data_IF_909944828298
#
_entry.id   IF_909944828298
#
_cell.length_a   1.000
_cell.length_b   1.000
_cell.length_c   1.000
_cell.angle_alpha   90.00
_cell.angle_beta   90.00
_cell.angle_gamma   90.00
#
_symmetry.space_group_name_H-M   'P 1'
#
loop_
_entity.id
_entity.type
_entity.pdbx_description
1 polymer ?
#
# COMPACT_ATOMS: atom_id res chain seq x y z
N UNK A 1 -5.18 -8.42 -26.05
CA UNK A 1 -5.27 -8.09 -27.66
C UNK A 1 -4.51 -6.45 -27.67
N UNK A 2 -3.93 -5.58 -28.21
CA UNK A 2 -3.36 -4.48 -28.01
C UNK A 2 -4.05 -3.41 -28.13
N UNK A 3 -5.23 -3.23 -28.92
CA UNK A 3 -6.13 -2.63 -29.25
C UNK A 3 -7.49 -2.75 -28.39
N UNK A 4 -7.98 -3.69 -27.76
CA UNK A 4 -8.67 -3.78 -26.87
C UNK A 4 -8.41 -3.13 -25.77
N UNK A 5 -7.04 -2.69 -25.30
CA UNK A 5 -6.36 -2.23 -24.32
C UNK A 5 -6.15 -0.96 -24.91
N UNK A 6 -6.28 -0.37 -26.04
CA UNK A 6 -6.31 1.24 -26.04
C UNK A 6 -7.67 1.54 -26.39
N UNK A 7 -8.48 1.15 -26.71
CA UNK A 7 -10.06 1.24 -26.68
C UNK A 7 -10.62 1.55 -25.08
N UNK A 8 -9.85 0.55 -24.09
CA UNK A 8 -10.35 0.65 -22.83
C UNK A 8 -9.60 1.78 -22.44
N UNK A 9 -8.13 2.10 -22.41
CA UNK A 9 -8.04 3.17 -21.73
C UNK A 9 -8.33 4.69 -22.55
N UNK A 10 -8.92 4.81 -23.78
CA UNK A 10 -9.91 5.55 -24.42
C UNK A 10 -11.10 5.99 -23.65
N UNK A 11 -11.72 4.75 -23.39
CA UNK A 11 -13.05 5.31 -22.29
C UNK A 11 -12.91 5.70 -21.17
N UNK A 12 -11.32 5.65 -20.67
CA UNK A 12 -11.01 6.39 -19.67
C UNK A 12 -10.75 7.86 -19.34
N UNK A 13 -10.56 8.40 -21.17
CA UNK A 13 -10.02 9.87 -20.75
C UNK A 13 -8.72 10.26 -21.43
N UNK A 14 -7.78 9.00 -21.49
CA UNK A 14 -6.20 8.90 -21.86
C UNK A 14 -6.24 9.04 -23.42
N UNK A 15 -5.27 9.61 -24.42
CA UNK A 15 -5.66 9.66 -25.85
C UNK A 15 -3.90 7.90 -25.51
N UNK A 16 -4.48 7.36 -25.94
CA UNK A 16 -3.80 6.12 -26.37
C UNK A 16 -3.20 5.97 -27.96
N UNK A 17 -1.52 5.30 -27.75
CA UNK A 17 -1.05 5.45 -29.01
C UNK A 17 -0.95 3.80 -29.51
N UNK A 18 -0.36 2.74 -29.89
CA UNK A 18 0.10 1.41 -30.72
C UNK A 18 1.35 2.02 -31.17
N UNK A 19 2.61 1.70 -30.83
CA UNK A 19 3.64 1.43 -31.28
C UNK A 19 4.40 -0.08 -31.43
N UNK A 20 5.05 -0.02 -32.33
CA UNK A 20 5.83 -1.19 -32.67
C UNK A 20 7.24 -1.47 -32.03
N UNK A 21 7.63 -2.17 -31.32
CA UNK A 21 8.70 -2.52 -30.41
C UNK A 21 9.72 -3.40 -31.32
N UNK A 22 10.53 -3.12 -32.31
CA UNK A 22 11.31 -3.59 -33.20
C UNK A 22 12.10 -4.71 -32.79
N UNK A 23 12.83 -4.06 -31.50
CA UNK A 23 13.81 -5.24 -30.58
C UNK A 23 13.21 -6.51 -30.16
N UNK A 24 12.02 -6.31 -29.66
CA UNK A 24 11.67 -7.46 -29.19
C UNK A 24 10.39 -7.82 -30.03
N UNK A 25 10.21 -7.66 -30.94
CA UNK A 25 9.20 -8.08 -32.20
C UNK A 25 7.55 -7.67 -31.51
N UNK A 26 7.25 -6.97 -31.42
CA UNK A 26 5.57 -6.86 -29.87
C UNK A 26 5.67 -5.81 -30.40
N UNK A 27 4.28 -5.07 -30.07
CA UNK A 27 3.20 -4.01 -29.67
C UNK A 27 3.68 -3.34 -28.38
N UNK A 28 3.55 -2.08 -28.48
CA UNK A 28 3.68 -1.13 -27.16
C UNK A 28 2.45 -0.39 -27.16
N UNK A 29 1.76 -0.28 -26.09
CA UNK A 29 0.61 1.00 -26.01
C UNK A 29 1.34 2.19 -25.32
N UNK A 30 1.66 3.43 -25.40
CA UNK A 30 1.95 4.70 -25.07
C UNK A 30 0.24 5.51 -25.03
N UNK A 31 0.34 5.58 -23.36
CA UNK A 31 -1.37 6.42 -23.23
C UNK A 31 -0.12 7.58 -22.61
N UNK A 32 -1.58 9.07 -22.77
CA UNK A 32 -1.09 9.93 -21.64
C UNK A 32 -2.14 10.27 -21.44
N UNK A 33 -2.95 11.34 -20.32
CA UNK A 33 -4.02 11.93 -19.76
C UNK A 33 -3.44 13.69 -20.02
N UNK A 34 -3.71 14.52 -21.03
CA UNK A 34 -3.65 15.67 -21.48
C UNK A 34 -2.41 16.12 -21.57
N UNK A 35 -1.83 17.00 -20.92
CA UNK A 35 -0.57 17.56 -20.57
C UNK A 35 1.49 16.57 -19.75
N UNK A 36 0.37 15.30 -19.38
CA UNK A 36 1.22 14.75 -18.62
C UNK A 36 2.16 14.21 -19.53
N UNK A 37 3.06 13.53 -18.50
CA UNK A 37 4.42 12.70 -19.45
C UNK A 37 3.47 11.57 -19.89
N UNK A 38 4.00 10.67 -21.39
CA UNK A 38 3.17 9.68 -21.22
C UNK A 38 3.89 8.22 -20.68
N UNK A 39 3.04 7.92 -20.21
CA UNK A 39 3.30 6.30 -19.66
C UNK A 39 3.32 4.84 -21.07
N UNK A 40 3.85 3.99 -20.23
CA UNK A 40 4.32 3.25 -21.33
C UNK A 40 3.81 1.57 -20.58
N UNK A 41 2.98 1.09 -21.71
CA UNK A 41 2.90 -0.48 -21.43
C UNK A 41 3.27 -1.53 -22.83
N UNK A 42 5.02 -2.26 -22.40
CA UNK A 42 5.46 -2.33 -23.50
C UNK A 42 5.98 -3.61 -22.70
N UNK A 43 6.64 -4.71 -23.67
CA UNK A 43 7.48 -5.63 -23.12
C UNK A 43 8.44 -5.62 -21.55
N UNK A 44 9.36 -4.85 -21.44
CA UNK A 44 9.49 -4.41 -19.90
C UNK A 44 8.79 -4.56 -18.83
N UNK A 45 7.49 -3.89 -18.90
CA UNK A 45 6.55 -4.24 -17.97
C UNK A 45 6.06 -5.42 -17.86
N UNK A 46 5.59 -6.21 -18.74
CA UNK A 46 4.49 -7.11 -19.13
C UNK A 46 5.73 -8.31 -18.46
N UNK A 47 7.28 -7.92 -18.92
CA UNK A 47 8.21 -9.40 -18.79
C UNK A 47 8.51 -9.46 -17.19
N UNK A 48 8.53 -7.90 -16.75
CA UNK A 48 8.71 -7.98 -15.04
C UNK A 48 8.48 -8.99 -14.08
N UNK A 49 8.91 -9.28 -12.90
CA UNK A 49 8.61 -10.23 -11.98
C UNK A 49 7.22 -10.23 -11.26
N UNK A 50 6.95 -8.36 -11.03
CA UNK A 50 6.42 -7.89 -10.84
C UNK A 50 4.63 -8.48 -11.63
N UNK A 51 4.65 -7.92 -12.21
CA UNK A 51 3.68 -8.29 -13.39
C UNK A 51 3.21 -9.40 -13.31
N UNK A 52 4.63 -10.64 -13.51
CA UNK A 52 4.00 -12.58 -13.96
C UNK A 52 3.61 -12.69 -12.88
N UNK A 53 3.32 -11.97 -11.41
CA UNK A 53 3.10 -12.68 -10.19
C UNK A 53 1.93 -12.21 -10.17
N UNK A 54 1.49 -10.79 -10.24
CA UNK A 54 -0.01 -10.34 -10.49
C UNK A 54 -0.78 -11.58 -11.72
N UNK A 55 -0.20 -11.61 -12.74
CA UNK A 55 -0.79 -12.70 -13.53
C UNK A 55 -1.28 -13.85 -13.20
N UNK A 56 -0.42 -14.48 -12.74
CA UNK A 56 -0.53 -15.97 -11.59
C UNK A 56 -1.74 -15.91 -10.66
N UNK A 57 -1.82 -14.53 -10.15
CA UNK A 57 -2.76 -14.53 -9.09
C UNK A 57 -4.28 -14.21 -10.04
N UNK A 58 -3.80 -13.26 -10.54
CA UNK A 58 -5.01 -13.18 -11.46
C UNK A 58 -5.93 -14.39 -12.14
N UNK A 59 -4.73 -14.93 -12.25
CA UNK A 59 -5.58 -16.82 -13.08
C UNK A 59 -5.69 -17.14 -11.98
N UNK A 60 -5.74 -17.58 -10.75
CA UNK A 60 -5.62 -18.17 -9.73
C UNK A 60 -7.46 -17.92 -8.90
N UNK A 61 -7.50 -16.29 -9.05
CA UNK A 61 -9.14 -16.22 -8.42
C UNK A 61 -9.75 -15.55 -9.65
N UNK A 62 -9.45 -15.76 -11.10
CA UNK A 62 -10.00 -15.70 -12.56
C UNK A 62 -12.05 -16.48 -12.50
N UNK A 63 -11.57 -17.60 -11.87
CA UNK A 63 -12.87 -18.39 -11.66
C UNK A 63 -13.62 -18.27 -10.65
N UNK A 64 -13.24 -17.32 -9.69
CA UNK A 64 -14.07 -16.90 -8.50
C UNK A 64 -14.31 -15.30 -8.90
N UNK A 65 -13.45 -14.42 -9.13
CA UNK A 65 -13.56 -13.42 -9.64
C UNK A 65 -14.87 -13.23 -10.60
N UNK A 66 -15.98 -13.51 -10.85
CA UNK A 66 -17.33 -13.14 -11.54
C UNK A 66 -18.32 -12.53 -10.93
N UNK A 67 -18.54 -11.25 -11.13
CA UNK A 67 -19.35 -10.00 -10.83
C UNK A 67 -20.56 -10.35 -11.34
N UNK A 68 -21.89 -10.10 -10.98
CA UNK A 68 -21.69 -9.81 -9.41
C UNK A 68 -21.86 -10.25 -8.72
N UNK A 69 -21.61 -10.27 -6.96
CA UNK A 69 -21.16 -11.39 -6.18
C UNK A 69 -22.03 -11.21 -5.63
N UNK A 70 -22.70 -12.41 -4.54
CA UNK A 70 -23.83 -12.15 -3.68
C UNK A 70 -23.26 -12.75 -2.48
N UNK A 71 -23.23 -12.22 -1.12
CA UNK A 71 -22.85 -11.98 0.21
C UNK A 71 -23.52 -12.84 0.77
N UNK A 72 -24.02 -13.52 1.58
CA UNK A 72 -24.29 -14.26 2.80
C UNK A 72 -24.47 -14.04 4.25
N UNK A 73 -25.15 -13.62 5.08
CA UNK A 73 -24.24 -13.38 6.21
C UNK A 73 -25.62 -13.44 6.80
N UNK A 74 -25.96 -14.52 7.80
CA UNK A 74 -27.04 -14.95 8.82
C UNK A 74 -28.47 -14.46 7.64
N UNK A 75 -29.46 -13.78 7.86
CA UNK A 75 -30.54 -14.25 7.17
C UNK A 75 -30.61 -12.75 6.39
N UNK A 76 -29.56 -12.20 5.80
CA UNK A 76 -29.05 -11.02 4.98
C UNK A 76 -28.38 -11.49 3.81
N UNK A 77 -28.89 -10.91 2.55
CA UNK A 77 -28.22 -11.51 1.30
C UNK A 77 -27.85 -10.20 0.21
N UNK A 78 -27.10 -9.26 -0.15
CA UNK A 78 -26.31 -8.55 -0.42
C UNK A 78 -25.83 -8.89 -1.48
N UNK A 79 -26.28 -8.22 -3.13
CA UNK A 79 -25.86 -8.42 -4.06
C UNK A 79 -24.59 -7.01 -4.00
N UNK A 80 -23.49 -7.43 -4.63
CA UNK A 80 -22.52 -6.19 -4.79
C UNK A 80 -22.13 -6.49 -6.53
N UNK A 81 -21.90 -5.17 -7.32
CA UNK A 81 -21.53 -5.50 -8.84
C UNK A 81 -20.22 -5.57 -9.18
N UNK A 82 -19.62 -5.39 -8.42
CA UNK A 82 -17.80 -5.20 -8.53
C UNK A 82 -16.80 -5.49 -7.99
N UNK A 83 -15.68 -5.68 -7.90
CA UNK A 83 -14.82 -6.19 -6.73
C UNK A 83 -14.36 -5.58 -6.08
N UNK A 84 -14.62 -3.96 -6.20
CA UNK A 84 -13.94 -3.35 -4.78
C UNK A 84 -14.73 -3.12 -3.79
N UNK A 85 -16.21 -3.24 -4.79
CA UNK A 85 -17.44 -3.16 -3.48
C UNK A 85 -17.54 -4.33 -2.78
N UNK A 86 -17.16 -5.04 -3.40
CA UNK A 86 -16.89 -6.42 -2.48
C UNK A 86 -16.36 -6.54 -1.50
N UNK A 87 -14.65 -6.24 -1.53
CA UNK A 87 -13.70 -5.97 -0.41
C UNK A 87 -14.14 -4.98 0.63
N UNK A 88 -14.77 -3.75 -0.06
CA UNK A 88 -15.05 -2.89 0.93
C UNK A 88 -16.59 -3.37 1.99
N UNK A 89 -17.36 -4.16 1.30
CA UNK A 89 -18.39 -5.10 2.37
C UNK A 89 -18.21 -5.69 3.36
N UNK A 90 -17.10 -6.36 3.10
CA UNK A 90 -16.39 -7.36 3.89
C UNK A 90 -15.77 -7.17 4.91
N UNK A 91 -14.52 -5.73 4.56
CA UNK A 91 -13.90 -5.13 5.28
C UNK A 91 -14.67 -4.47 6.71
N UNK A 92 -15.73 -3.54 6.14
CA UNK A 92 -16.70 -3.01 6.47
C UNK A 92 -17.53 -4.38 7.81
N UNK A 93 -18.11 -4.94 7.28
CA UNK A 93 -18.08 -6.29 8.01
C UNK A 93 -17.15 -6.86 9.29
N UNK A 94 -16.31 -7.25 8.73
CA UNK A 94 -15.23 -7.72 10.17
C UNK A 94 -14.90 -6.26 10.93
N UNK A 95 -15.35 -4.70 10.84
CA UNK A 95 -15.24 -3.37 11.50
C UNK A 95 -16.14 -3.58 12.27
N UNK A 96 -17.73 -4.41 11.49
CA UNK A 96 -18.79 -3.63 12.78
C UNK A 96 -18.75 -4.60 14.08
N UNK A 97 -19.18 -3.52 14.86
CA UNK A 97 -19.20 -3.76 16.59
C UNK A 97 -17.53 -3.92 17.07
N UNK A 98 -16.64 -3.43 16.49
CA UNK A 98 -15.32 -3.42 16.81
C UNK A 98 -15.19 -1.77 17.48
N UNK A 99 -14.84 -1.64 18.66
CA UNK A 99 -14.54 -0.29 19.01
C UNK A 99 -12.58 0.25 19.06
N UNK A 100 -11.92 0.31 18.31
CA UNK A 100 -11.07 0.39 18.31
C UNK A 100 -10.08 1.67 18.64
N UNK A 101 -9.53 1.45 19.82
CA UNK A 101 -8.75 2.53 20.95
C UNK A 101 -7.13 2.58 20.39
N UNK A 102 -6.50 3.58 20.19
CA UNK A 102 -5.47 4.27 19.94
C UNK A 102 -4.76 4.78 20.70
N UNK A 103 -3.98 3.85 21.83
CA UNK A 103 -3.10 4.26 23.19
C UNK A 103 -2.00 5.32 21.91
N UNK A 104 -2.01 6.52 22.64
CA UNK A 104 -0.86 7.84 22.19
C UNK A 104 -0.16 7.78 23.08
N UNK A 105 -0.41 7.95 24.53
CA UNK A 105 0.42 7.80 25.79
C UNK A 105 0.46 6.68 26.34
N UNK A 106 1.06 6.21 27.46
CA UNK A 106 1.13 5.53 28.29
C UNK A 106 0.43 5.90 29.45
N UNK A 107 0.17 7.23 29.54
CA UNK A 107 -1.19 7.67 30.50
C UNK A 107 -2.37 7.61 30.24
N UNK A 108 -2.72 7.21 28.91
CA UNK A 108 -4.07 6.69 28.63
C UNK A 108 -4.64 5.22 29.06
N UNK A 109 -3.43 4.56 29.23
CA UNK A 109 -4.11 3.13 30.21
C UNK A 109 -3.71 2.81 31.30
N UNK A 110 -5.01 2.08 31.98
CA UNK A 110 -4.77 1.94 33.13
C UNK A 110 -4.17 1.46 34.27
N UNK A 111 -3.47 1.45 35.17
CA UNK A 111 -2.35 0.56 35.71
C UNK A 111 -2.91 -0.94 35.59
N UNK A 112 -3.40 -1.31 35.63
CA UNK A 112 -3.72 -2.97 34.88
C UNK A 112 -3.58 -3.44 33.82
N UNK A 113 -4.01 -2.59 33.16
CA UNK A 113 -3.51 -2.78 31.83
C UNK A 113 -1.89 -2.26 30.86
N UNK A 114 -1.58 -1.31 31.64
CA UNK A 114 -0.21 -1.11 31.42
C UNK A 114 0.80 -2.01 31.95
N UNK A 115 0.19 -2.77 33.25
CA UNK A 115 1.42 -4.08 33.66
C UNK A 115 0.87 -5.17 32.47
N UNK A 116 -0.06 -5.69 32.39
CA UNK A 116 -0.24 -6.91 31.75
C UNK A 116 -0.16 -6.69 30.57
N UNK A 117 0.30 -5.38 29.74
CA UNK A 117 0.43 -5.03 28.17
C UNK A 117 2.51 -5.25 28.09
N UNK A 118 2.50 -4.28 29.06
CA UNK A 118 3.83 -3.46 29.06
C UNK A 118 4.90 -4.25 29.65
N UNK A 119 4.62 -4.41 30.94
CA UNK A 119 5.67 -4.45 32.52
C UNK A 119 5.80 -5.87 32.69
N UNK A 120 4.75 -6.93 32.80
CA UNK A 120 4.94 -8.33 32.92
C UNK A 120 5.60 -9.25 32.44
N UNK A 121 7.16 -9.30 32.68
CA UNK A 121 8.10 -10.22 32.43
C UNK A 121 7.79 -11.50 30.72
N UNK A 122 6.07 -11.97 31.35
CA UNK A 122 6.48 -13.08 30.37
C UNK A 122 5.38 -12.35 29.16
N UNK A 123 5.05 -11.19 29.16
CA UNK A 123 3.98 -10.76 27.95
C UNK A 123 4.68 -9.72 27.14
N UNK A 124 5.84 -8.73 27.78
CA UNK A 124 6.34 -7.76 27.39
C UNK A 124 7.51 -7.79 26.29
N UNK A 125 6.92 -7.18 25.35
CA UNK A 125 7.73 -7.23 24.30
C UNK A 125 9.08 -5.80 24.21
N UNK A 126 10.29 -6.32 24.63
CA UNK A 126 11.61 -5.06 25.07
C UNK A 126 12.29 -5.57 23.22
N UNK A 127 12.69 -3.92 23.09
CA UNK A 127 13.17 -4.24 21.64
C UNK A 127 14.80 -3.31 22.17
N UNK A 128 15.97 -4.52 21.90
CA UNK A 128 16.99 -4.16 22.77
C UNK A 128 17.59 -3.29 21.02
N UNK A 129 18.48 -1.80 21.80
CA UNK A 129 19.13 -1.46 20.86
C UNK A 129 20.88 -1.39 20.81
N UNK A 130 21.13 -1.41 20.30
CA UNK A 130 22.47 -1.50 19.76
C UNK A 130 23.07 -0.62 19.14
N UNK A 131 24.11 -0.21 19.00
CA UNK A 131 24.94 1.03 18.62
C UNK A 131 26.11 0.47 17.70
N UNK A 132 25.77 0.18 16.61
CA UNK A 132 26.63 -0.40 15.68
C UNK A 132 27.91 0.26 15.11
N UNK A 133 26.94 1.79 14.86
CA UNK A 133 28.88 3.12 14.61
C UNK A 133 28.41 4.06 15.15
N UNK A 134 28.73 4.15 16.46
CA UNK A 134 28.65 5.36 17.89
C UNK A 134 28.94 6.41 16.74
N UNK A 135 30.18 6.81 15.57
CA UNK A 135 30.02 8.41 15.02
C UNK A 135 28.56 8.83 14.32
N UNK A 136 28.08 7.52 13.59
CA UNK A 136 26.98 8.06 12.34
C UNK A 136 25.82 8.33 13.67
N UNK A 137 25.76 7.77 14.64
CA UNK A 137 24.56 7.79 15.72
C UNK A 137 24.92 8.87 16.22
N UNK A 138 26.05 9.30 16.53
CA UNK A 138 26.11 10.73 17.61
C UNK A 138 25.54 11.83 16.57
N UNK A 139 26.07 11.79 15.26
CA UNK A 139 25.50 12.79 13.90
C UNK A 139 23.70 12.56 14.42
N UNK A 140 23.70 11.48 14.06
CA UNK A 140 22.00 11.59 13.81
C UNK A 140 21.40 12.05 15.26
N UNK A 141 21.48 12.14 15.90
CA UNK A 141 21.43 12.58 17.43
C UNK A 141 21.44 13.65 17.46
N UNK A 142 22.70 14.88 16.85
CA UNK A 142 22.66 16.15 17.04
C UNK A 142 22.35 17.01 16.55
N UNK A 143 21.57 15.90 14.73
CA UNK A 143 20.73 17.03 13.72
C UNK A 143 18.91 16.73 14.29
N UNK A 144 19.07 15.24 15.00
CA UNK A 144 17.30 15.06 15.55
C UNK A 144 17.50 16.06 17.12
N UNK A 145 18.10 16.14 17.30
CA UNK A 145 18.05 16.79 18.80
C UNK A 145 18.83 18.06 19.48
N UNK A 146 19.25 18.68 18.55
CA UNK A 146 20.34 19.70 18.43
C UNK A 146 19.21 20.94 18.15
N UNK A 147 19.31 21.86 18.21
CA UNK A 147 18.53 23.45 17.93
C UNK A 147 17.95 24.00 16.67
N UNK A 148 19.43 22.79 15.71
CA UNK A 148 18.92 23.98 14.69
C UNK A 148 17.96 23.08 13.69
N UNK A 149 16.83 23.69 13.46
CA UNK A 149 15.26 23.37 12.90
C UNK A 149 15.02 23.00 11.90
N UNK A 150 16.54 23.88 10.66
CA UNK A 150 16.28 23.68 9.68
C UNK A 150 17.23 22.32 8.93
N UNK A 151 18.58 21.49 9.39
CA UNK A 151 18.86 20.48 9.50
C UNK A 151 17.79 19.04 9.86
N UNK A 152 17.26 19.57 11.32
CA UNK A 152 16.31 18.49 11.68
C UNK A 152 14.73 18.32 10.77
N UNK A 153 14.40 19.75 10.42
CA UNK A 153 13.63 18.95 8.73
C UNK A 153 13.82 18.69 7.59
N UNK A 154 14.49 18.35 7.31
CA UNK A 154 15.36 17.88 6.06
C UNK A 154 15.56 16.42 6.08
N UNK A 155 16.43 16.60 7.28
CA UNK A 155 16.10 15.01 7.62
C UNK A 155 15.00 14.50 7.83
N UNK A 156 13.74 15.02 8.48
CA UNK A 156 12.47 14.38 8.50
C UNK A 156 11.62 13.89 7.20
N UNK A 157 12.30 14.95 6.43
CA UNK A 157 11.14 15.37 5.14
C UNK A 157 12.21 14.08 3.94
N UNK A 158 13.57 14.08 4.08
CA UNK A 158 14.08 13.09 3.29
C UNK A 158 13.73 11.60 3.57
N UNK A 159 13.65 11.55 4.77
CA UNK A 159 13.77 10.00 5.42
C UNK A 159 11.94 9.76 5.48
N UNK A 160 11.26 10.42 5.38
CA UNK A 160 9.48 10.36 5.79
C UNK A 160 9.37 9.27 4.92
N UNK A 161 9.22 9.11 3.71
CA UNK A 161 9.21 7.66 3.38
C UNK A 161 9.49 6.02 3.77
N UNK A 162 10.69 6.44 4.63
CA UNK A 162 10.61 4.51 5.28
C UNK A 162 10.00 4.58 6.31
N UNK A 163 9.57 5.35 6.94
CA UNK A 163 8.45 5.39 8.06
C UNK A 163 7.37 4.94 8.09
N UNK A 164 7.73 3.75 8.69
CA UNK A 164 6.03 2.58 9.00
C UNK A 164 5.12 3.18 9.44
N UNK A 165 5.24 3.38 10.46
CA UNK A 165 4.16 4.03 11.65
C UNK A 165 4.46 5.37 12.17
N UNK A 166 3.80 6.09 11.33
CA UNK A 166 3.58 7.49 11.44
C UNK A 166 2.21 7.93 12.42
N UNK A 167 2.20 8.37 13.61
CA UNK A 167 0.89 9.16 14.15
C UNK A 167 0.60 9.62 12.88
N UNK A 168 -0.99 9.88 12.84
CA UNK A 168 -1.96 10.86 12.21
C UNK A 168 -3.09 10.68 12.86
#
# INVERSE_FOLDING_TARGET
>A
NMKTLAEKVESFGYSAEILTDEEHSVQKLLYRQGSQSPRLVGYPQLSSPEYQRLLVLHKAIGSLDQPPFTVKLDSTATVLKDRQSLIDHVMELGKKDLQIQRYKGLGEMNPEQLWETTMDPEKRTLLQVQINDAVITDDIFSVLMGDAVEPRRRFIEDNALEVKNLDI
#
